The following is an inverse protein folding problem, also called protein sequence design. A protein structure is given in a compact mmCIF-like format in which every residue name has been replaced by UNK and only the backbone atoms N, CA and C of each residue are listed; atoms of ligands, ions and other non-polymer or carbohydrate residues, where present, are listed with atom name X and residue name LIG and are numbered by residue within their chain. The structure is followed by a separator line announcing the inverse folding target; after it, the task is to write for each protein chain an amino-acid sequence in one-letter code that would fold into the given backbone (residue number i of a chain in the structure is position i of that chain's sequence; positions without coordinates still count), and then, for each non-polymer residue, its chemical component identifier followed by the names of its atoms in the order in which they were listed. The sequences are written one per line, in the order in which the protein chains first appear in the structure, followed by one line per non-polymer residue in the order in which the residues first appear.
data_IF_393978698712
#
_entry.id   IF_393978698712
#
_cell.length_a   1.000
_cell.length_b   1.000
_cell.length_c   1.000
_cell.angle_alpha   90.00
_cell.angle_beta   90.00
_cell.angle_gamma   90.00
#
_symmetry.space_group_name_H-M   'P 1'
#
loop_
_entity.id
_entity.type
_entity.pdbx_description
1 polymer ?
#
# COMPACT_ATOMS: atom_id res chain seq x y z
N UNK A 1 9.97 -0.92 0.43
CA UNK A 1 9.75 -0.73 -0.71
C UNK A 1 10.04 1.53 -0.40
N UNK A 2 8.90 1.42 0.35
CA UNK A 2 8.80 3.20 0.74
C UNK A 2 10.50 3.51 1.61
N UNK A 3 10.96 3.35 2.25
CA UNK A 3 12.39 3.69 3.02
C UNK A 3 13.55 3.69 2.08
N UNK A 4 13.54 2.53 1.09
CA UNK A 4 14.63 2.53 -0.15
C UNK A 4 14.48 3.60 -0.88
N UNK A 5 13.66 3.55 -1.18
CA UNK A 5 13.02 5.08 -2.26
C UNK A 5 13.19 6.39 -1.55
N UNK A 6 13.04 6.67 -0.31
CA UNK A 6 13.23 7.83 0.59
C UNK A 6 14.63 7.63 0.64
N UNK A 7 15.28 6.98 0.39
CA UNK A 7 16.76 6.86 0.50
C UNK A 7 17.60 7.26 -0.33
N UNK A 8 16.83 6.70 -1.71
CA UNK A 8 17.31 7.26 -2.72
C UNK A 8 17.48 8.78 -3.38
N UNK A 9 16.25 9.24 -2.88
CA UNK A 9 15.72 10.32 -3.34
C UNK A 9 17.04 11.63 -2.04
N UNK A 10 17.12 11.15 -0.94
CA UNK A 10 17.90 12.18 -0.18
C UNK A 10 18.93 11.82 -0.72
N UNK A 11 19.95 10.65 -1.32
CA UNK A 11 21.01 10.37 -1.95
C UNK A 11 21.52 11.43 -3.11
N UNK A 12 20.17 11.53 -4.08
CA UNK A 12 20.38 12.13 -5.42
C UNK A 12 19.85 13.77 -5.03
N UNK A 13 20.07 14.17 -3.97
CA UNK A 13 19.59 15.54 -3.39
C UNK A 13 18.13 16.28 -3.88
N UNK A 14 17.18 15.47 -4.12
CA UNK A 14 15.98 15.43 -4.50
C UNK A 14 15.20 16.01 -3.59
N UNK A 15 14.27 17.29 -3.89
CA UNK A 15 13.40 17.85 -3.10
C UNK A 15 12.30 18.02 -3.65
N UNK A 16 10.99 18.34 -2.48
CA UNK A 16 9.79 18.81 -3.17
C UNK A 16 9.00 17.87 -2.47
N UNK A 17 7.80 18.19 -2.98
CA UNK A 17 6.85 17.08 -2.93
C UNK A 17 6.40 15.48 -3.85
N UNK A 18 6.66 14.66 -3.27
CA UNK A 18 6.96 13.12 -3.97
C UNK A 18 5.87 12.57 -3.47
N UNK A 19 4.66 12.03 -4.73
CA UNK A 19 3.68 10.63 -4.44
C UNK A 19 4.68 9.50 -4.54
N UNK A 20 4.36 8.31 -3.74
CA UNK A 20 5.33 7.07 -3.73
C UNK A 20 4.42 6.08 -2.40
N UNK A 21 4.30 5.23 -4.09
CA UNK A 21 3.14 4.33 -3.49
C UNK A 21 3.27 3.15 -4.37
N UNK A 22 3.34 1.89 -3.39
CA UNK A 22 3.36 1.02 -4.69
C UNK A 22 2.50 0.36 -5.60
N UNK A 23 3.16 0.07 -7.06
CA UNK A 23 2.39 -0.14 -8.07
C UNK A 23 1.53 -0.96 -7.77
N UNK A 24 0.35 -1.11 -8.60
CA UNK A 24 -0.89 -1.93 -8.91
C UNK A 24 -2.16 -1.14 -7.67
N UNK A 25 -3.30 -1.69 -8.37
CA UNK A 25 -4.36 -1.39 -7.64
C UNK A 25 -4.88 -2.48 -5.95
N UNK A 26 -5.09 -1.95 -5.67
CA UNK A 26 -6.18 -2.55 -4.39
C UNK A 26 -6.54 -1.98 -3.71
N UNK A 27 -7.56 -2.90 -2.55
CA UNK A 27 -8.64 -2.23 -1.59
C UNK A 27 -7.93 -3.16 -0.34
N UNK A 28 -8.41 -2.21 0.88
CA UNK A 28 -7.97 -2.81 1.98
C UNK A 28 -8.62 -4.40 2.44
N UNK A 29 -9.44 -4.76 1.69
CA UNK A 29 -10.21 -5.90 1.63
C UNK A 29 -9.18 -7.05 1.12
N UNK A 30 -8.68 -6.49 -0.39
CA UNK A 30 -7.98 -7.43 -0.93
C UNK A 30 -6.42 -7.43 -0.28
N UNK A 31 -5.83 -6.18 0.16
CA UNK A 31 -4.72 -6.61 0.89
C UNK A 31 -4.99 -7.68 2.13
N UNK A 32 -6.15 -7.65 2.82
CA UNK A 32 -6.06 -8.86 4.00
C UNK A 32 -6.30 -10.13 3.38
N UNK A 33 -7.71 -10.40 2.48
CA UNK A 33 -7.47 -11.40 1.76
C UNK A 33 -5.86 -11.87 1.50
N UNK A 34 -5.02 -11.40 0.46
CA UNK A 34 -3.47 -11.45 0.42
C UNK A 34 -2.71 -11.81 1.51
N UNK A 35 -3.03 -11.56 2.75
CA UNK A 35 -2.07 -11.41 3.74
C UNK A 35 -2.82 -12.59 4.47
N UNK A 36 -4.19 -13.17 4.62
CA UNK A 36 -4.37 -14.67 4.62
C UNK A 36 -3.85 -15.63 4.08
N UNK A 37 -3.80 -15.41 3.16
CA UNK A 37 -3.30 -16.01 1.51
C UNK A 37 -1.75 -16.69 2.31
N UNK A 38 -0.82 -15.52 1.90
CA UNK A 38 0.47 -15.97 1.77
C UNK A 38 0.69 -16.68 3.39
N UNK A 39 -0.14 -16.46 4.68
CA UNK A 39 0.59 -16.71 5.91
C UNK A 39 -0.52 -17.84 6.03
N UNK A 40 -0.82 -18.59 5.16
CA UNK A 40 -1.75 -19.67 5.32
C UNK A 40 -2.76 -20.02 6.43
N UNK A 41 -3.40 -18.63 6.35
CA UNK A 41 -3.68 -18.47 7.89
C UNK A 41 -5.85 -18.74 7.27
N UNK A 42 -6.12 -19.66 6.09
CA UNK A 42 -7.58 -19.06 5.68
C UNK A 42 -8.65 -20.18 7.09
N UNK A 43 -7.94 -21.32 7.74
CA UNK A 43 -8.55 -21.77 8.45
C UNK A 43 -9.00 -21.01 9.69
N UNK A 44 -7.87 -20.03 10.22
CA UNK A 44 -7.98 -19.34 11.89
C UNK A 44 -8.66 -18.29 11.50
N UNK A 45 -8.69 -17.38 10.30
CA UNK A 45 -9.27 -15.99 9.97
C UNK A 45 -10.53 -16.42 8.87
N UNK A 46 -11.70 -15.79 9.08
CA UNK A 46 -12.53 -15.41 8.81
C UNK A 46 -12.46 -13.70 8.17
N UNK A 47 -12.78 -13.50 6.74
CA UNK A 47 -12.70 -12.15 6.25
C UNK A 47 -14.51 -11.47 5.95
N UNK A 48 -14.83 -10.72 6.74
CA UNK A 48 -15.96 -10.00 6.72
C UNK A 48 -16.11 -9.17 5.78
N UNK A 49 -16.68 -8.70 4.87
CA UNK A 49 -16.41 -7.68 3.92
C UNK A 49 -17.69 -7.07 4.12
N UNK A 50 -17.11 -5.53 4.54
CA UNK A 50 -18.45 -4.53 5.39
C UNK A 50 -17.95 -3.40 4.14
N UNK A 51 -18.79 -2.21 3.97
CA UNK A 51 -18.79 -1.34 3.54
C UNK A 51 -18.66 -0.29 4.11
N UNK A 52 -17.88 1.08 3.50
CA UNK A 52 -17.45 2.22 4.31
C UNK A 52 -18.32 3.06 5.55
N UNK A 53 -19.35 2.69 5.51
CA UNK A 53 -20.73 2.97 6.64
C UNK A 53 -20.71 1.82 7.36
N UNK A 54 -20.34 0.97 8.03
CA UNK A 54 -20.10 0.12 8.82
C UNK A 54 -19.74 0.38 9.81
N UNK A 55 -18.71 1.48 9.96
CA UNK A 55 -18.03 2.06 10.95
C UNK A 55 -18.80 3.45 11.25
N UNK A 56 -19.58 3.94 10.51
CA UNK A 56 -19.57 5.42 10.55
C UNK A 56 -19.85 6.20 12.21
N UNK A 57 -20.32 5.21 13.04
CA UNK A 57 -20.37 5.43 14.26
C UNK A 57 -19.31 5.79 14.94
N UNK A 58 -18.48 5.24 14.66
CA UNK A 58 -16.83 5.09 15.36
C UNK A 58 -15.90 6.17 14.86
N UNK A 59 -16.00 6.12 13.73
CA UNK A 59 -14.99 7.23 12.88
C UNK A 59 -15.94 8.43 12.20
N UNK A 60 -15.47 9.20 12.58
CA UNK A 60 -16.40 10.99 12.67
C UNK A 60 -15.57 11.50 10.99
N UNK A 61 -14.01 10.76 10.59
CA UNK A 61 -14.11 11.82 9.77
C UNK A 61 -14.25 10.68 8.14
N UNK A 62 -14.96 11.74 7.09
CA UNK A 62 -15.36 10.67 6.25
C UNK A 62 -13.68 10.69 5.23
N UNK A 63 -13.57 9.67 4.75
CA UNK A 63 -12.65 8.99 4.23
C UNK A 63 -13.00 9.46 2.82
N UNK A 64 -12.44 9.49 1.32
CA UNK A 64 -12.84 9.74 0.30
C UNK A 64 -13.06 8.12 -0.30
N UNK A 65 -13.56 7.68 -1.21
CA UNK A 65 -14.00 6.29 -1.99
C UNK A 65 -12.30 6.06 -2.93
N UNK A 66 -11.58 6.52 -2.88
CA UNK A 66 -10.95 6.26 -4.07
C UNK A 66 -9.26 8.00 -3.27
N UNK A 67 -8.79 6.63 -3.34
CA UNK A 67 -7.43 7.44 -2.72
C UNK A 67 -5.92 7.09 -3.92
N UNK A 68 -6.11 6.58 -5.09
CA UNK A 68 -5.30 6.15 -6.02
C UNK A 68 -4.17 7.27 -6.29
N UNK A 69 -3.19 6.88 -6.04
CA UNK A 69 -2.08 7.59 -6.65
C UNK A 69 -1.31 7.42 -7.78
N UNK A 70 -0.31 8.33 -8.43
CA UNK A 70 0.78 7.60 -9.65
C UNK A 70 2.09 8.74 -8.88
N UNK A 71 3.25 7.54 -8.97
CA UNK A 71 4.66 7.71 -9.06
C UNK A 71 4.92 9.25 -9.72
N UNK A 72 3.87 9.51 -10.94
CA UNK A 72 4.69 10.87 -11.98
C UNK A 72 6.07 11.26 -11.95
N UNK A 73 6.34 12.09 -10.67
CA UNK A 73 7.38 12.82 -10.35
C UNK A 73 8.44 12.22 -10.53
N UNK A 74 8.80 10.17 -9.89
CA UNK A 74 9.43 9.07 -9.83
C UNK A 74 9.92 8.80 -11.39
N UNK A 75 8.71 8.66 -11.76
CA UNK A 75 8.82 7.86 -13.24
C UNK A 75 9.57 8.92 -13.82
N UNK A 76 9.30 10.56 -14.20
CA UNK A 76 9.54 11.35 -14.58
C UNK A 76 11.51 11.59 -14.79
N UNK A 77 11.81 11.57 -13.62
CA UNK A 77 13.34 11.69 -13.40
C UNK A 77 14.08 9.68 -13.24
N UNK A 78 13.26 8.87 -13.21
CA UNK A 78 13.91 7.64 -12.91
C UNK A 78 14.30 6.96 -12.15
N UNK A 79 13.41 7.86 -11.01
CA UNK A 79 13.89 7.07 -9.98
C UNK A 79 12.78 6.87 -9.07
N UNK A 80 11.90 5.77 -9.83
CA UNK A 80 11.10 5.17 -9.04
C UNK A 80 11.23 3.86 -8.85
N UNK A 81 11.32 3.17 -7.60
CA UNK A 81 12.06 1.98 -7.16
C UNK A 81 11.02 1.08 -6.58
N UNK A 82 9.58 1.40 -6.47
CA UNK A 82 8.53 1.20 -5.84
C UNK A 82 8.26 -0.20 -6.87
N UNK A 83 7.90 -1.14 -6.03
CA UNK A 83 7.29 -2.60 -6.65
C UNK A 83 5.73 -2.88 -6.74
N UNK A 84 5.75 -3.98 -7.02
CA UNK A 84 4.23 -4.05 -7.43
C UNK A 84 4.03 -4.64 -5.67
N UNK A 85 2.14 -4.07 -4.83
CA UNK A 85 1.86 -4.19 -3.73
C UNK A 85 1.98 -5.78 -3.50
N UNK A 86 1.61 -6.58 -4.41
CA UNK A 86 2.17 -8.06 -3.97
C UNK A 86 3.10 -8.62 -3.63
N UNK A 87 4.28 -7.65 -4.20
CA UNK A 87 5.38 -8.41 -4.49
C UNK A 87 6.14 -7.87 -2.87
N UNK A 88 5.81 -6.60 -2.71
CA UNK A 88 6.19 -5.96 -1.42
C UNK A 88 5.49 -6.49 -0.49
N UNK A 89 4.49 -6.79 -0.43
CA UNK A 89 3.65 -7.27 1.08
C UNK A 89 4.29 -8.74 1.55
N UNK A 90 4.27 -9.60 0.29
CA UNK A 90 4.67 -10.76 0.37
C UNK A 90 6.44 -10.55 1.20
N UNK A 91 7.18 -9.62 0.28
CA UNK A 91 8.42 -9.62 1.05
C UNK A 91 8.57 -9.59 2.16
N UNK A 92 7.37 -8.42 3.10
CA UNK A 92 7.40 -7.69 4.39
C UNK A 92 6.98 -9.29 5.24
N UNK A 93 5.96 -9.60 4.75
CA UNK A 93 5.45 -10.89 5.64
C UNK A 93 6.21 -12.14 5.81
N UNK A 94 7.32 -12.12 5.17
CA UNK A 94 8.62 -13.42 5.17
C UNK A 94 9.28 -12.82 6.54
N UNK A 95 9.26 -11.82 6.79
CA UNK A 95 10.13 -11.65 8.42
C UNK A 95 9.04 -12.10 9.44
N UNK A 96 8.14 -12.42 9.21
CA UNK A 96 6.93 -12.56 10.15
C UNK A 96 6.24 -14.00 10.08
#
# INVERSE_FOLDING_TARGET
DFAKNTKLLIEKNQRGLFNMVCSGLTSRLEVAKQMVKILNLHNEIEIIEVDSGHFSKEYFAERPDCERLINKKLDDLSLNTMRDWKVALSDYLKIY
#
